data_IF_012716063380
#
_entry.id   IF_012716063380
#
_cell.length_a   1.000
_cell.length_b   1.000
_cell.length_c   1.000
_cell.angle_alpha   90.00
_cell.angle_beta   90.00
_cell.angle_gamma   90.00
#
_symmetry.space_group_name_H-M   'P 1'
#
loop_
_entity.id
_entity.type
_entity.pdbx_description
1 polymer ?
#
# COMPACT_ATOMS: atom_id res chain seq x y z
N UNK A 1 -30.39 6.28 -17.21
CA UNK A 1 -30.82 6.28 -15.99
C UNK A 1 -29.60 6.10 -15.01
N UNK A 2 -29.16 7.15 -14.05
CA UNK A 2 -27.60 7.37 -13.83
C UNK A 2 -27.60 6.12 -12.15
N UNK A 3 -27.07 4.90 -12.45
CA UNK A 3 -26.51 3.99 -10.81
C UNK A 3 -25.46 5.34 -10.35
N UNK A 4 -25.77 5.97 -9.70
CA UNK A 4 -24.99 6.31 -8.09
C UNK A 4 -24.70 5.15 -7.33
N UNK A 5 -23.57 5.19 -7.98
CA UNK A 5 -22.89 3.78 -6.62
C UNK A 5 -22.83 4.92 -4.80
N UNK A 6 -23.77 5.39 -4.58
CA UNK A 6 -23.48 5.65 -3.38
C UNK A 6 -22.32 4.64 -2.07
N UNK A 7 -21.30 4.90 -2.08
CA UNK A 7 -20.32 3.93 -1.28
C UNK A 7 -20.20 5.29 -0.51
N UNK A 8 -21.26 4.96 0.64
CA UNK A 8 -20.78 5.37 1.99
C UNK A 8 -19.42 4.81 2.40
N UNK A 9 -18.06 5.77 2.22
CA UNK A 9 -16.92 5.03 2.48
C UNK A 9 -17.76 5.47 3.65
N UNK A 10 -17.71 5.05 5.03
CA UNK A 10 -17.62 4.92 6.48
C UNK A 10 -16.00 5.40 6.57
N UNK A 11 -15.75 6.33 6.88
CA UNK A 11 -14.57 6.61 7.32
C UNK A 11 -13.68 6.55 8.26
N UNK A 12 -12.73 5.03 8.15
CA UNK A 12 -11.63 4.56 8.85
C UNK A 12 -11.05 5.90 9.56
N UNK A 13 -10.91 5.94 10.41
CA UNK A 13 -9.95 6.59 11.38
C UNK A 13 -8.57 5.66 11.23
N UNK A 14 -7.49 6.59 9.92
CA UNK A 14 -6.49 5.64 10.04
C UNK A 14 -5.70 6.29 11.07
N UNK A 15 -6.06 7.25 11.96
CA UNK A 15 -5.17 7.41 13.40
C UNK A 15 -5.20 6.39 14.64
N UNK A 16 -6.47 5.48 14.51
CA UNK A 16 -6.76 4.85 15.65
C UNK A 16 -6.55 3.04 15.48
N UNK A 17 -5.73 2.63 15.63
CA UNK A 17 -5.11 1.24 15.61
C UNK A 17 -6.67 0.03 15.66
N UNK A 18 -7.39 0.41 16.73
CA UNK A 18 -8.43 0.27 16.81
C UNK A 18 -9.76 -0.06 15.77
N UNK A 19 -9.84 1.26 15.48
CA UNK A 19 -10.19 1.63 14.40
C UNK A 19 -10.06 0.68 12.84
N UNK A 20 -8.61 0.40 12.63
CA UNK A 20 -8.15 -0.05 11.86
C UNK A 20 -8.54 -1.92 11.67
N UNK A 21 -8.05 -2.19 13.34
CA UNK A 21 -8.44 -3.79 13.68
C UNK A 21 -9.74 -3.83 13.21
N UNK A 22 -10.60 -3.26 13.78
CA UNK A 22 -12.25 -3.35 13.98
C UNK A 22 -12.43 -3.16 12.18
N UNK A 23 -12.07 -2.53 11.50
CA UNK A 23 -12.52 -2.68 9.79
C UNK A 23 -11.44 -3.91 9.59
N UNK A 24 -10.51 -4.35 9.38
CA UNK A 24 -10.14 -6.12 8.88
C UNK A 24 -10.58 -6.40 9.56
N UNK A 25 -11.22 -7.01 10.68
CA UNK A 25 -12.33 -7.73 11.46
C UNK A 25 -13.39 -8.25 10.85
N UNK A 26 -14.06 -6.97 10.19
CA UNK A 26 -15.41 -6.85 9.38
C UNK A 26 -15.30 -7.22 8.16
N UNK A 27 -14.17 -6.81 7.72
CA UNK A 27 -14.17 -7.40 6.40
C UNK A 27 -14.47 -9.03 5.80
N UNK A 28 -15.44 -8.83 4.59
CA UNK A 28 -15.99 -10.32 3.94
C UNK A 28 -14.54 -10.64 3.36
N UNK A 29 -13.87 -12.10 3.43
CA UNK A 29 -12.76 -12.56 3.08
C UNK A 29 -14.03 -12.92 1.23
N UNK A 30 -13.62 -12.72 0.42
CA UNK A 30 -13.76 -13.12 -0.55
C UNK A 30 -13.05 -13.94 -1.65
N UNK A 31 -12.93 -14.45 -3.09
CA UNK A 31 -11.92 -15.01 -3.67
C UNK A 31 -12.65 -14.49 -5.58
N UNK A 32 -12.33 -12.97 -5.41
CA UNK A 32 -13.05 -12.58 -6.92
C UNK A 32 -12.29 -13.04 -8.18
N UNK A 33 -13.07 -13.32 -9.01
CA UNK A 33 -12.92 -14.05 -10.42
C UNK A 33 -13.35 -12.87 -11.63
N UNK A 34 -12.76 -13.56 -12.73
CA UNK A 34 -13.44 -12.92 -13.84
C UNK A 34 -13.44 -14.23 -15.03
N UNK A 35 -14.76 -14.48 -15.35
CA UNK A 35 -14.74 -15.83 -16.51
C UNK A 35 -15.11 -15.59 -17.38
N UNK A 36 -14.62 -15.55 -18.58
CA UNK A 36 -15.29 -15.45 -20.20
C UNK A 36 -15.16 -17.27 -20.51
N UNK A 37 -16.88 -16.75 -21.12
CA UNK A 37 -17.76 -17.53 -21.00
C UNK A 37 -17.99 -17.80 -22.59
N UNK A 38 -18.37 -19.43 -23.55
CA UNK A 38 -18.43 -19.06 -25.09
C UNK A 38 -19.90 -20.10 -24.67
N UNK A 39 -20.95 -20.18 -25.04
CA UNK A 39 -21.61 -21.11 -25.52
C UNK A 39 -23.36 -20.71 -26.02
N UNK A 40 -24.31 -21.66 -25.49
CA UNK A 40 -26.04 -20.74 -25.65
C UNK A 40 -26.07 -19.96 -24.10
N UNK A 41 -25.99 -18.54 -24.03
CA UNK A 41 -25.70 -18.15 -22.94
C UNK A 41 -27.23 -17.49 -22.45
N UNK A 42 -28.30 -17.50 -23.32
CA UNK A 42 -29.84 -16.44 -22.93
C UNK A 42 -30.18 -16.55 -22.55
N UNK A 43 -29.97 -17.72 -20.80
CA UNK A 43 -31.00 -17.71 -20.00
C UNK A 43 -29.78 -17.81 -18.38
N UNK A 44 -28.58 -17.08 -19.17
CA UNK A 44 -27.75 -17.39 -17.97
C UNK A 44 -27.77 -15.67 -17.67
N UNK A 45 -28.11 -15.35 -15.94
CA UNK A 45 -28.06 -14.35 -15.52
C UNK A 45 -28.16 -14.32 -13.93
N UNK A 46 -27.81 -13.50 -13.26
CA UNK A 46 -27.49 -13.34 -11.86
C UNK A 46 -27.70 -12.07 -11.16
N UNK A 47 -28.35 -11.54 -9.95
CA UNK A 47 -28.56 -10.31 -9.54
C UNK A 47 -27.14 -10.09 -8.51
N UNK A 48 -26.27 -11.14 -8.09
CA UNK A 48 -25.08 -11.33 -7.41
C UNK A 48 -23.65 -11.17 -8.33
N UNK A 49 -23.66 -11.04 -9.11
CA UNK A 49 -22.91 -11.08 -10.25
C UNK A 49 -22.82 -9.93 -11.67
N UNK A 50 -21.81 -9.15 -12.01
CA UNK A 50 -21.83 -8.58 -12.94
C UNK A 50 -21.20 -9.53 -14.26
N UNK A 51 -23.05 -9.34 -14.79
CA UNK A 51 -22.73 -10.09 -16.32
C UNK A 51 -22.64 -9.14 -17.47
N UNK A 52 -21.59 -9.09 -18.33
CA UNK A 52 -21.36 -8.48 -19.36
C UNK A 52 -21.61 -9.01 -20.54
N UNK A 53 -21.78 -8.78 -22.12
CA UNK A 53 -21.79 -9.76 -23.06
C UNK A 53 -23.03 -10.14 -24.16
N UNK A 54 -23.14 -10.88 -24.70
CA UNK A 54 -24.48 -11.45 -25.40
C UNK A 54 -24.77 -12.81 -25.45
N UNK A 55 -25.49 -13.50 -25.78
CA UNK A 55 -25.97 -15.04 -25.95
C UNK A 55 -24.99 -15.93 -26.24
N UNK A 56 -24.08 -15.51 -26.93
CA UNK A 56 -22.81 -16.40 -27.34
C UNK A 56 -21.85 -16.46 -26.67
N UNK A 57 -21.55 -15.21 -25.76
CA UNK A 57 -20.39 -14.58 -25.45
C UNK A 57 -20.84 -14.00 -24.03
N UNK A 58 -20.16 -14.00 -22.73
CA UNK A 58 -20.28 -13.65 -21.80
C UNK A 58 -19.05 -13.58 -20.41
N UNK A 59 -18.86 -12.13 -20.22
CA UNK A 59 -17.86 -12.39 -19.10
C UNK A 59 -18.41 -11.60 -17.69
N UNK A 60 -18.23 -12.73 -16.68
CA UNK A 60 -18.95 -12.74 -15.31
C UNK A 60 -17.55 -12.07 -13.98
N UNK A 61 -17.93 -11.47 -13.95
CA UNK A 61 -17.31 -11.15 -12.70
C UNK A 61 -18.03 -11.06 -11.04
N UNK A 62 -17.26 -11.79 -10.30
CA UNK A 62 -17.88 -12.23 -8.56
C UNK A 62 -17.26 -12.68 -7.71
N UNK A 63 -17.61 -13.62 -7.06
CA UNK A 63 -17.07 -14.74 -6.13
C UNK A 63 -17.14 -15.72 -6.56
N UNK A 64 -16.38 -16.45 -6.58
CA UNK A 64 -16.06 -17.55 -7.18
C UNK A 64 -17.01 -18.59 -6.82
N UNK A 65 -17.62 -18.88 -5.42
CA UNK A 65 -18.44 -19.72 -4.47
C UNK A 65 -20.08 -18.97 -5.86
N UNK A 66 -20.34 -18.24 -6.39
CA UNK A 66 -21.67 -17.81 -7.00
C UNK A 66 -21.01 -18.43 -8.29
N UNK A 67 -20.08 -17.73 -8.87
CA UNK A 67 -19.50 -18.01 -10.31
C UNK A 67 -19.56 -19.91 -9.84
N UNK A 68 -19.30 -20.36 -9.72
CA UNK A 68 -18.68 -22.27 -9.24
C UNK A 68 -20.44 -22.64 -9.57
N UNK A 69 -21.04 -21.91 -8.91
CA UNK A 69 -22.76 -22.49 -8.88
C UNK A 69 -23.26 -22.33 -10.39
N UNK A 70 -23.01 -21.06 -11.11
CA UNK A 70 -23.51 -21.01 -12.53
C UNK A 70 -22.68 -21.75 -13.52
N UNK A 71 -21.28 -21.76 -13.13
CA UNK A 71 -20.74 -22.75 -14.50
C UNK A 71 -21.07 -24.53 -14.09
N UNK A 72 -21.22 -24.87 -12.58
CA UNK A 72 -22.29 -26.31 -12.45
C UNK A 72 -23.13 -26.59 -13.35
N UNK A 73 -24.00 -25.77 -12.96
CA UNK A 73 -25.58 -25.28 -13.84
C UNK A 73 -25.88 -25.73 -15.03
N UNK A 74 -24.74 -24.81 -15.84
CA UNK A 74 -24.75 -24.41 -16.83
C UNK A 74 -24.17 -25.18 -18.21
N UNK A 75 -23.37 -26.36 -17.21
CA UNK A 75 -22.24 -27.06 -18.36
C UNK A 75 -22.53 -27.59 -19.48
N UNK A 76 -23.74 -27.86 -19.72
CA UNK A 76 -24.51 -28.78 -20.56
C UNK A 76 -24.45 -27.44 -21.99
N UNK A 77 -24.73 -26.15 -21.55
CA UNK A 77 -24.73 -24.99 -22.63
C UNK A 77 -23.46 -24.16 -22.77
N UNK A 78 -22.37 -24.61 -21.82
CA UNK A 78 -20.93 -24.03 -22.11
C UNK A 78 -20.51 -24.55 -23.08
N UNK A 79 -19.58 -24.10 -24.09
CA UNK A 79 -18.66 -24.56 -24.87
C UNK A 79 -17.31 -24.85 -24.15
N UNK A 80 -17.20 -23.01 -24.15
CA UNK A 80 -15.84 -22.78 -23.74
C UNK A 80 -15.97 -21.85 -22.37
N UNK A 81 -14.76 -21.93 -21.43
CA UNK A 81 -14.18 -20.97 -20.64
C UNK A 81 -13.32 -20.44 -20.30
N UNK A 82 -12.71 -19.69 -19.89
CA UNK A 82 -11.61 -19.24 -18.84
C UNK A 82 -11.42 -18.31 -17.66
N UNK A 83 -11.16 -18.73 -16.12
CA UNK A 83 -11.12 -17.92 -14.96
C UNK A 83 -9.80 -17.59 -15.22
N UNK A 84 -9.59 -16.20 -14.89
CA UNK A 84 -9.03 -15.31 -14.23
C UNK A 84 -9.27 -14.89 -12.66
N UNK A 85 -8.22 -14.97 -12.26
CA UNK A 85 -7.90 -14.73 -10.37
C UNK A 85 -7.13 -14.19 -10.12
N UNK A 86 -6.65 -13.55 -8.64
CA UNK A 86 -5.50 -12.88 -8.40
C UNK A 86 -5.25 -12.92 -6.83
N UNK A 87 -6.64 -13.27 -6.36
CA UNK A 87 -6.55 -13.87 -4.76
C UNK A 87 -7.17 -14.67 -4.53
N UNK A 88 -7.36 -15.40 -2.86
CA UNK A 88 -8.01 -16.22 -2.68
C UNK A 88 -8.04 -15.94 -1.16
N UNK A 89 -9.65 -15.72 -0.50
CA UNK A 89 -9.59 -15.72 0.18
C UNK A 89 -9.46 -14.53 1.18
N UNK A 90 -9.17 -13.39 0.54
CA UNK A 90 -8.62 -12.18 0.72
C UNK A 90 -10.04 -10.88 1.31
N UNK A 91 -9.86 -10.28 2.39
CA UNK A 91 -10.55 -9.54 2.87
C UNK A 91 -10.42 -8.08 2.60
N UNK A 92 -9.16 -7.81 2.44
CA UNK A 92 -9.05 -6.20 2.45
C UNK A 92 -8.68 -5.78 0.62
N UNK A 93 -9.70 -4.70 0.23
CA UNK A 93 -9.34 -4.36 -0.93
C UNK A 93 -8.00 -3.42 -1.37
N UNK A 94 -7.52 -3.52 -2.55
CA UNK A 94 -6.36 -2.49 -2.73
C UNK A 94 -7.10 -1.04 -2.74
N UNK A 95 -6.08 -0.07 -2.43
CA UNK A 95 -6.53 1.40 -2.42
C UNK A 95 -6.92 1.76 -4.27
N UNK A 96 -8.08 2.38 -4.63
CA UNK A 96 -8.19 2.83 -5.66
C UNK A 96 -7.03 4.26 -5.69
N UNK A 97 -6.85 4.31 -7.14
CA UNK A 97 -5.35 5.11 -7.18
C UNK A 97 -5.48 6.30 -8.68
N UNK A 98 -6.63 5.95 -9.34
CA UNK A 98 -6.99 6.99 -10.17
C UNK A 98 -7.55 8.22 -9.97
N UNK A 99 -7.40 8.67 -8.77
CA UNK A 99 -7.83 9.98 -8.37
C UNK A 99 -6.53 10.88 -7.35
N UNK A 100 -5.93 9.95 -7.12
CA UNK A 100 -4.80 10.53 -6.63
C UNK A 100 -3.82 11.44 -7.12
N UNK A 101 -3.81 12.80 -6.53
CA UNK A 101 -2.15 13.47 -6.86
C UNK A 101 -0.85 13.17 -6.74
N UNK A 102 -0.57 11.71 -7.11
CA UNK A 102 0.59 11.06 -6.50
C UNK A 102 0.91 10.47 -7.71
N UNK A 103 2.10 9.86 -7.34
CA UNK A 103 2.51 8.83 -8.83
C UNK A 103 2.92 7.65 -8.49
N UNK A 104 1.68 6.23 -9.28
CA UNK A 104 1.81 5.08 -8.71
C UNK A 104 2.57 4.58 -9.51
N UNK A 105 3.78 3.58 -9.77
CA UNK A 105 4.15 2.71 -10.80
C UNK A 105 4.21 1.64 -10.74
N UNK A 106 3.81 0.64 -11.88
CA UNK A 106 2.97 -0.58 -12.14
C UNK A 106 3.67 -1.63 -11.27
N UNK A 107 2.59 -2.61 -10.57
CA UNK A 107 3.65 -3.84 -9.87
C UNK A 107 3.48 -3.11 -8.25
N UNK A 108 3.21 -2.31 -7.97
CA UNK A 108 3.38 -2.10 -6.75
C UNK A 108 1.45 -2.31 -6.07
N UNK A 109 1.96 -2.81 -4.39
CA UNK A 109 0.58 -3.33 -4.19
C UNK A 109 0.12 -2.51 -2.55
N UNK A 110 -1.01 -1.87 -2.46
CA UNK A 110 -0.79 -1.10 -1.72
C UNK A 110 -2.70 -1.25 -1.16
N UNK A 111 -2.51 -1.66 0.13
CA UNK A 111 -4.03 -2.11 0.64
C UNK A 111 -5.16 -0.69 0.74
N UNK A 112 -5.97 -0.86 0.60
CA UNK A 112 -7.00 0.19 0.81
C UNK A 112 -6.60 0.61 2.39
N UNK A 113 -7.27 2.04 3.06
CA UNK A 113 -7.27 2.72 4.19
C UNK A 113 -5.65 2.74 4.33
N UNK A 114 -4.88 3.22 2.96
CA UNK A 114 -3.88 4.14 3.20
C UNK A 114 -3.29 5.39 2.81
N UNK A 115 -3.15 6.47 3.29
CA UNK A 115 -3.05 7.81 2.83
C UNK A 115 -1.63 8.29 1.93
N UNK A 116 -2.25 8.82 0.88
CA UNK A 116 -0.61 8.74 0.26
C UNK A 116 -0.41 10.47 -0.10
N UNK A 117 0.20 11.13 0.05
CA UNK A 117 0.29 12.57 0.16
C UNK A 117 0.53 12.73 -1.03
N UNK A 118 0.46 14.26 -1.72
CA UNK A 118 0.48 14.74 -2.94
C UNK A 118 1.96 14.80 -3.12
N UNK A 119 2.08 14.43 -4.68
CA UNK A 119 3.31 14.39 -5.31
C UNK A 119 4.34 13.02 -4.45
N UNK A 120 3.58 12.35 -3.57
CA UNK A 120 4.27 11.24 -3.80
C UNK A 120 4.96 10.17 -4.81
N UNK A 121 6.05 9.46 -4.54
CA UNK A 121 6.02 8.64 -5.64
C UNK A 121 6.44 6.72 -5.24
N UNK A 122 5.57 6.60 -5.20
CA UNK A 122 5.44 5.22 -5.12
C UNK A 122 5.89 4.07 -6.01
N UNK A 123 7.23 3.67 -5.96
CA UNK A 123 8.27 2.89 -7.01
C UNK A 123 7.51 1.19 -7.59
N UNK A 124 7.99 0.78 -8.35
CA UNK A 124 7.37 -0.76 -9.10
C UNK A 124 7.49 -1.78 -7.44
N UNK A 125 6.93 -2.61 -7.20
CA UNK A 125 7.09 -3.53 -6.69
C UNK A 125 7.05 -3.22 -5.01
N UNK A 126 6.67 -2.04 -4.61
CA UNK A 126 6.53 -1.43 -3.25
C UNK A 126 5.27 -2.13 -2.68
N UNK A 127 5.34 -2.86 -1.05
CA UNK A 127 4.25 -3.16 -0.76
C UNK A 127 3.74 -2.15 0.04
N UNK A 128 2.76 -1.91 0.73
CA UNK A 128 2.00 -1.08 1.34
C UNK A 128 0.94 -1.51 2.23
N UNK A 129 0.78 -1.67 3.43
CA UNK A 129 -0.07 -1.85 4.64
C UNK A 129 -1.01 -1.10 4.95
N UNK A 130 -2.14 -1.75 5.56
CA UNK A 130 -3.36 -0.98 5.88
C UNK A 130 -2.96 -0.52 6.77
N UNK A 131 -3.79 0.79 7.24
CA UNK A 131 -3.37 2.27 7.85
C UNK A 131 -2.16 2.74 7.58
N UNK A 132 -1.18 2.42 6.69
CA UNK A 132 0.15 3.03 6.56
C UNK A 132 0.01 4.75 6.24
N UNK A 133 0.71 5.83 6.65
CA UNK A 133 0.97 7.42 6.50
C UNK A 133 1.60 7.51 5.41
N UNK A 134 1.69 8.05 3.76
CA UNK A 134 3.13 8.35 3.36
C UNK A 134 2.90 10.05 2.93
N UNK A 135 3.89 10.77 3.60
CA UNK A 135 3.62 12.27 3.23
C UNK A 135 3.97 12.89 1.84
N UNK A 136 3.86 14.19 1.80
CA UNK A 136 4.25 14.89 0.68
C UNK A 136 5.50 14.61 0.13
N UNK A 137 5.80 14.78 -1.18
CA UNK A 137 6.87 14.14 -1.70
C UNK A 137 7.59 13.46 -1.57
N UNK A 138 7.63 12.42 -0.69
CA UNK A 138 8.25 11.08 -0.15
C UNK A 138 8.23 10.03 -1.54
N UNK A 139 9.53 9.82 -1.46
CA UNK A 139 9.56 8.37 -2.23
C UNK A 139 9.33 6.98 -1.35
N UNK A 140 8.91 6.02 -1.62
CA UNK A 140 8.90 4.85 -1.24
C UNK A 140 9.58 4.19 -2.50
N UNK A 141 10.42 3.92 -2.46
CA UNK A 141 11.52 3.05 -3.20
C UNK A 141 11.23 1.86 -4.12
N UNK A 142 11.67 1.22 -5.38
CA UNK A 142 11.59 -0.49 -5.52
C UNK A 142 11.59 -1.18 -4.48
N UNK A 143 10.50 -2.04 -4.30
CA UNK A 143 10.55 -3.44 -3.28
C UNK A 143 10.88 -3.04 -2.47
N UNK A 144 10.30 -2.00 -1.70
CA UNK A 144 9.91 -1.54 -0.14
C UNK A 144 8.60 -1.67 0.56
N UNK A 145 8.41 -2.08 1.89
CA UNK A 145 7.65 -2.77 2.81
C UNK A 145 7.38 -1.69 3.37
N UNK A 146 5.93 -1.25 3.59
CA UNK A 146 5.40 -0.12 4.39
C UNK A 146 4.59 -1.12 5.33
N UNK A 147 5.00 -1.63 6.71
CA UNK A 147 4.23 -1.99 7.59
C UNK A 147 2.66 -1.52 8.07
N UNK A 148 2.04 -2.29 8.41
CA UNK A 148 1.00 -1.29 8.46
C UNK A 148 0.59 -0.46 9.82
N UNK A 149 0.27 0.63 9.43
CA UNK A 149 0.54 1.77 10.27
C UNK A 149 1.75 2.47 10.17
N UNK A 150 2.49 2.32 9.39
CA UNK A 150 3.74 2.90 9.32
C UNK A 150 3.60 4.70 8.89
N UNK A 151 4.21 5.27 9.56
CA UNK A 151 3.83 6.40 9.48
C UNK A 151 5.24 7.23 9.08
N UNK A 152 4.99 7.51 7.08
CA UNK A 152 5.93 8.30 6.25
C UNK A 152 6.20 9.68 6.93
N UNK A 153 6.78 10.60 7.06
CA UNK A 153 6.87 11.69 6.91
C UNK A 153 6.71 12.62 5.30
N UNK A 154 7.19 13.85 4.89
CA UNK A 154 7.11 14.52 4.12
C UNK A 154 8.59 14.63 3.84
N UNK A 155 8.97 14.74 1.86
CA UNK A 155 10.00 14.92 1.72
C UNK A 155 11.20 13.55 1.99
N UNK A 156 10.61 12.48 2.50
CA UNK A 156 11.60 11.40 2.72
C UNK A 156 11.49 10.42 1.63
N UNK A 157 13.07 9.98 1.79
CA UNK A 157 13.17 8.82 0.54
C UNK A 157 13.55 7.65 1.70
N UNK A 158 12.48 6.26 1.13
CA UNK A 158 13.21 5.03 1.19
C UNK A 158 13.37 4.21 0.27
N UNK A 159 14.65 3.95 0.36
CA UNK A 159 15.70 3.55 -0.18
C UNK A 159 15.38 1.87 -0.76
N UNK A 160 15.20 1.65 -1.68
CA UNK A 160 15.16 0.21 -2.46
C UNK A 160 15.33 -0.73 -1.51
N UNK A 161 14.14 -1.63 -1.43
CA UNK A 161 14.37 -2.91 -0.75
C UNK A 161 14.34 -2.71 1.15
N UNK A 162 13.95 -1.11 1.85
CA UNK A 162 13.83 -1.25 2.56
C UNK A 162 12.62 -1.83 3.80
N UNK A 163 11.98 -2.46 4.88
CA UNK A 163 11.45 -3.05 5.36
C UNK A 163 10.83 -1.82 6.64
N UNK A 164 9.90 -0.96 6.78
CA UNK A 164 9.41 -0.40 7.83
C UNK A 164 8.66 -1.68 8.68
N UNK A 165 8.77 -1.87 9.53
CA UNK A 165 7.93 -3.02 10.54
C UNK A 165 6.89 -2.55 10.82
N UNK A 166 5.51 -3.49 10.74
CA UNK A 166 4.08 -3.14 10.82
C UNK A 166 3.87 -3.59 11.94
N UNK A 167 2.85 -2.72 12.64
CA UNK A 167 2.44 -2.39 14.25
C UNK A 167 0.91 -2.27 13.96
N UNK A 168 0.07 -3.92 14.12
CA UNK A 168 -1.41 -3.50 13.94
C UNK A 168 -2.11 -3.89 15.75
N UNK A 169 -1.00 -5.00 16.16
CA UNK A 169 -1.55 -5.62 17.32
C UNK A 169 -0.80 -6.00 18.30
N UNK A 170 -0.37 -5.22 19.46
CA UNK A 170 -1.36 -4.74 20.26
C UNK A 170 -1.63 -3.07 19.85
N UNK A 171 -2.56 -2.76 19.91
CA UNK A 171 -3.18 -0.99 19.78
C UNK A 171 -2.24 -0.22 20.23
N UNK A 172 -1.98 -0.45 21.68
CA UNK A 172 -0.87 0.58 23.12
C UNK A 172 0.48 0.85 22.32
N UNK A 173 1.06 -0.13 21.20
CA UNK A 173 2.37 0.26 20.64
C UNK A 173 2.15 0.86 19.60
N UNK A 174 2.79 2.56 19.64
CA UNK A 174 2.91 3.05 18.30
C UNK A 174 3.74 2.52 17.03
N UNK A 175 3.47 2.94 16.39
CA UNK A 175 3.51 2.51 14.80
C UNK A 175 5.11 2.69 14.73
N UNK A 176 6.01 2.42 13.39
CA UNK A 176 6.86 3.48 13.06
C UNK A 176 6.84 4.65 12.74
N UNK A 177 7.73 5.41 13.23
CA UNK A 177 7.14 6.77 12.40
C UNK A 177 8.76 7.47 11.89
N UNK A 178 8.69 7.40 11.07
CA UNK A 178 10.29 8.17 9.92
C UNK A 178 9.42 9.73 10.19
N UNK A 179 10.13 10.56 10.48
CA UNK A 179 9.79 12.28 10.25
C UNK A 179 10.42 12.59 8.95
N UNK A 180 10.21 14.10 8.88
CA UNK A 180 10.34 14.68 7.52
C UNK A 180 11.89 14.59 7.17
N UNK A 181 11.87 14.89 6.37
CA UNK A 181 13.17 14.92 5.27
C UNK A 181 14.22 14.35 5.75
N UNK A 182 14.25 12.68 6.21
CA UNK A 182 14.61 11.45 6.62
C UNK A 182 14.89 10.82 5.30
N UNK A 183 16.34 10.23 4.90
CA UNK A 183 17.17 9.48 4.06
C UNK A 183 17.37 7.80 4.33
N UNK A 184 16.46 6.95 4.24
CA UNK A 184 16.90 5.61 4.74
C UNK A 184 17.81 5.06 3.56
N UNK A 185 18.76 4.49 3.47
CA UNK A 185 19.31 3.43 2.50
C UNK A 185 19.02 2.16 2.29
N UNK A 186 19.10 1.52 1.02
CA UNK A 186 18.52 0.69 0.43
C UNK A 186 18.74 -0.57 1.64
N UNK A 187 17.92 -1.37 1.63
CA UNK A 187 17.69 -2.85 2.42
C UNK A 187 18.08 -2.61 3.82
N UNK A 188 16.96 -1.24 4.75
CA UNK A 188 17.74 -0.95 6.05
C UNK A 188 16.27 -1.81 6.49
N UNK A 189 16.40 -2.20 7.83
CA UNK A 189 15.02 -2.56 8.66
C UNK A 189 15.05 -0.93 9.88
N UNK A 190 13.59 -0.69 9.76
CA UNK A 190 13.45 -0.49 11.16
C UNK A 190 12.38 -1.21 11.87
N UNK A 191 12.67 -1.63 13.21
CA UNK A 191 11.68 -2.30 13.97
C UNK A 191 10.88 -1.71 14.55
N UNK A 192 9.97 -2.68 14.52
CA UNK A 192 8.46 -2.09 15.62
C UNK A 192 8.77 -1.19 16.63
N UNK A 193 7.39 -0.10 16.23
CA UNK A 193 7.44 1.15 17.56
C UNK A 193 8.73 2.07 17.05
N UNK A 194 9.66 2.46 16.62
CA UNK A 194 11.14 3.15 16.04
C UNK A 194 10.78 4.45 15.96
N UNK A 195 11.09 5.46 16.49
CA UNK A 195 11.07 6.59 15.75
C UNK A 195 12.60 7.54 15.05
N UNK A 196 12.33 7.63 14.04
CA UNK A 196 13.60 8.43 13.23
C UNK A 196 13.23 9.53 12.88
N UNK A 197 13.75 10.53 13.73
CA UNK A 197 13.80 12.11 13.88
C UNK A 197 13.90 12.24 12.79
N UNK A 198 13.67 13.99 12.44
CA UNK A 198 13.50 14.60 11.13
C UNK A 198 15.16 14.84 10.61
N UNK A 199 15.36 14.50 9.50
CA UNK A 199 16.74 14.79 9.07
C UNK A 199 17.72 14.00 8.93
N UNK A 200 17.22 12.65 9.65
CA UNK A 200 17.88 11.67 10.03
C UNK A 200 18.75 11.05 8.53
N UNK A 201 19.66 10.03 8.81
CA UNK A 201 20.13 9.71 7.51
C UNK A 201 20.28 8.40 7.90
N UNK A 202 19.90 7.15 7.26
CA UNK A 202 20.19 5.84 7.73
C UNK A 202 20.99 5.17 6.97
N UNK A 203 22.21 4.42 6.78
CA UNK A 203 22.81 3.90 5.84
C UNK A 203 22.36 2.42 5.13
N UNK A 204 22.46 2.31 4.21
CA UNK A 204 22.37 1.26 3.51
C UNK A 204 22.49 -0.10 4.34
N UNK A 205 21.43 -1.03 4.20
CA UNK A 205 21.57 -2.07 5.13
C UNK A 205 21.99 -2.03 6.38
N UNK A 206 21.31 -0.99 7.06
CA UNK A 206 21.04 -0.97 8.58
C UNK A 206 19.83 -1.59 9.13
N UNK A 207 20.03 -1.78 10.48
CA UNK A 207 19.13 -2.32 11.35
C UNK A 207 18.58 -1.93 12.53
N UNK A 208 17.98 -0.99 12.10
CA UNK A 208 17.60 0.43 13.44
C UNK A 208 16.21 -0.33 14.62
N UNK A 209 17.29 -0.38 15.61
CA UNK A 209 16.69 -1.56 16.98
C UNK A 209 16.06 -0.42 18.23
N UNK A 210 16.54 1.25 17.79
CA UNK A 210 16.51 2.22 19.08
C UNK A 210 15.75 3.34 18.14
N UNK A 211 15.36 4.33 19.12
CA UNK A 211 15.02 5.52 18.10
C UNK A 211 16.42 6.66 17.91
N UNK A 212 16.29 6.65 16.79
CA UNK A 212 17.02 7.99 16.08
C UNK A 212 17.08 9.06 16.01
N UNK A 213 17.78 10.19 16.97
CA UNK A 213 17.86 11.35 17.37
C UNK A 213 17.94 12.38 15.59
N UNK A 214 17.15 13.32 15.53
CA UNK A 214 17.13 14.27 14.82
C UNK A 214 18.60 14.87 13.83
N UNK A 215 18.60 14.68 12.79
CA UNK A 215 20.06 14.90 12.05
C UNK A 215 20.65 14.30 12.57
N UNK A 216 21.39 12.83 12.48
CA UNK A 216 22.10 11.82 12.95
C UNK A 216 21.99 11.49 12.07
N UNK A 217 23.68 10.46 11.64
CA UNK A 217 23.65 9.74 10.69
C UNK A 217 23.97 8.32 11.21
N UNK A 218 22.92 7.37 11.29
CA UNK A 218 23.70 5.96 11.83
C UNK A 218 23.69 4.80 11.13
N UNK A 219 24.42 3.90 11.22
CA UNK A 219 24.78 2.75 10.51
C UNK A 219 25.29 1.76 11.35
N UNK A 220 24.76 -0.42 10.46
CA UNK A 220 25.43 -0.98 10.75
C UNK A 220 23.84 -1.73 11.85
N UNK A 221 24.20 -3.38 12.11
CA UNK A 221 23.14 -4.10 12.74
C UNK A 221 23.86 -4.79 14.14
N UNK A 222 23.28 -3.84 14.99
CA UNK A 222 22.40 -3.08 15.04
C UNK A 222 22.42 -1.46 14.76
N UNK A 223 22.01 -0.60 14.38
CA UNK A 223 22.26 0.59 13.75
C UNK A 223 23.20 1.37 14.78
N UNK A 224 24.00 2.03 14.83
CA UNK A 224 24.59 3.47 16.10
C UNK A 224 25.08 4.23 15.05
N UNK A 225 24.94 5.32 16.13
CA UNK A 225 24.98 6.89 15.69
C UNK A 225 26.78 7.07 15.33
N UNK A 226 26.81 7.31 14.12
CA UNK A 226 28.26 7.29 13.71
C UNK A 226 28.81 8.72 12.96
N UNK A 227 27.99 9.94 12.96
CA UNK A 227 27.70 11.03 12.95
C UNK A 227 26.50 12.12 12.92
N UNK A 228 26.72 13.17 13.65
CA UNK A 228 25.90 13.79 14.03
C UNK A 228 26.07 15.16 13.03
N UNK A 229 25.29 15.69 12.31
CA UNK A 229 24.93 16.79 11.39
C UNK A 229 25.17 18.06 12.24
N UNK A 230 26.97 18.67 11.73
CA UNK A 230 26.88 19.68 12.56
C UNK A 230 25.95 21.10 11.51
N UNK A 231 25.75 22.05 12.55
CA UNK A 231 25.12 23.18 11.50
C UNK A 231 26.43 23.88 9.96
N UNK A 232 27.58 23.58 10.14
CA UNK A 232 28.17 24.25 9.30
C UNK A 232 28.29 22.83 7.68
N UNK A 233 27.49 21.95 7.91
CA UNK A 233 26.87 20.88 7.15
C UNK A 233 25.40 21.69 6.07
N UNK A 234 24.48 22.46 7.18
CA UNK A 234 23.53 22.73 6.70
C UNK A 234 23.98 23.89 6.01
N UNK A 235 24.42 24.71 6.10
CA UNK A 235 24.68 26.12 5.47
C UNK A 235 25.42 25.57 3.64
N UNK A 236 26.26 24.45 3.92
CA UNK A 236 26.58 23.93 2.76
C UNK A 236 25.63 23.35 1.66
N UNK A 237 24.52 22.48 2.33
CA UNK A 237 23.56 22.20 1.67
C UNK A 237 22.69 23.46 0.56
N UNK A 238 22.29 24.19 1.79
CA UNK A 238 21.71 25.45 1.41
C UNK A 238 22.35 26.39 0.77
N UNK A 239 23.57 26.47 0.48
CA UNK A 239 24.55 27.69 -0.64
C UNK A 239 24.03 26.42 -2.14
N UNK A 240 24.27 25.49 -1.62
CA UNK A 240 23.93 24.35 -3.13
C UNK A 240 22.72 24.55 -3.66
N UNK A 241 21.75 23.98 -2.83
CA UNK A 241 20.18 25.00 -3.29
C UNK A 241 20.34 26.07 -3.94
N UNK A 242 20.51 26.88 -3.35
CA UNK A 242 20.47 28.55 -3.84
C UNK A 242 20.96 28.81 -5.41
N UNK A 243 22.48 28.21 -5.54
CA UNK A 243 23.16 27.92 -6.38
C UNK A 243 22.36 26.88 -7.48
N UNK A 244 21.67 25.77 -7.57
CA UNK A 244 20.64 24.91 -8.04
C UNK A 244 19.36 25.99 -8.82
N UNK A 245 19.44 26.98 -7.99
CA UNK A 245 17.91 27.90 -8.28
C UNK A 245 18.13 29.00 -9.46
N UNK A 246 18.99 28.66 -9.90
CA UNK A 246 19.64 29.22 -10.92
C UNK A 246 18.63 28.85 -12.59
#
# INVERSE_FOLDING_TARGET
>A
MGSQSTKIKTEIDLTSAESIARSIKKAKKSTPVKVYIQGYLANLDSNDLLIFGNDQFRIIIGDYTEVKKILDENQNFISHFHIEYDRRNSAIPLLETLELQARIEPGSIIRDSVAIGKNAVIMMGAVINVGAVIGENSMIDMNCVIGARGIIGRNVHVGAGTVIAGVLEPPSIKPVIIEDNVFIGANSVVLEGIQVGEGAVIAAGSVVTRDVPPNTVVAGMPAKIIKVKDERTQDKVKLLEDLRGL
#
